data_IF_426570202482
#
_entry.id   IF_426570202482
#
_cell.length_a   1.000
_cell.length_b   1.000
_cell.length_c   1.000
_cell.angle_alpha   90.00
_cell.angle_beta   90.00
_cell.angle_gamma   90.00
#
_symmetry.space_group_name_H-M   'P 1'
#
loop_
_entity.id
_entity.type
_entity.pdbx_description
1 polymer ?
#
# COMPACT_ATOMS: atom_id res chain seq x y z
N UNK A 1 -18.07 1.46 -19.74
CA UNK A 1 -19.20 2.44 -19.11
C UNK A 1 -18.90 3.74 -19.63
N UNK A 2 -19.50 4.47 -20.18
CA UNK A 2 -19.52 5.92 -20.41
C UNK A 2 -20.05 6.83 -19.49
N UNK A 3 -19.09 7.63 -18.83
CA UNK A 3 -19.36 8.61 -17.78
C UNK A 3 -20.18 9.80 -18.81
N UNK A 4 -20.83 10.68 -18.49
CA UNK A 4 -21.25 11.85 -19.08
C UNK A 4 -20.21 12.86 -19.14
N UNK A 5 -20.00 13.32 -19.99
CA UNK A 5 -19.45 14.65 -19.95
C UNK A 5 -19.96 16.20 -20.45
N UNK A 6 -19.75 17.13 -19.49
CA UNK A 6 -19.85 18.35 -20.39
C UNK A 6 -19.58 18.95 -21.26
N UNK A 7 -19.91 20.01 -22.10
CA UNK A 7 -19.05 20.13 -23.04
C UNK A 7 -17.95 20.73 -22.88
N UNK A 8 -17.84 21.71 -21.89
CA UNK A 8 -16.63 22.51 -21.98
C UNK A 8 -15.95 21.67 -20.74
N UNK A 9 -15.67 20.17 -20.13
CA UNK A 9 -15.23 19.34 -19.28
C UNK A 9 -14.89 20.08 -17.86
N UNK A 10 -15.95 21.05 -16.91
CA UNK A 10 -15.28 21.42 -16.06
C UNK A 10 -16.56 20.48 -15.27
N UNK A 11 -16.96 19.56 -15.46
CA UNK A 11 -18.31 18.34 -14.74
C UNK A 11 -17.28 17.60 -13.66
N UNK A 12 -17.24 17.63 -12.84
CA UNK A 12 -16.30 16.79 -11.29
C UNK A 12 -17.67 16.03 -11.13
N UNK A 13 -17.65 14.44 -11.42
CA UNK A 13 -18.66 13.23 -11.06
C UNK A 13 -18.07 13.08 -9.53
N UNK A 14 -19.38 13.49 -8.45
CA UNK A 14 -18.83 13.11 -7.50
C UNK A 14 -18.65 11.86 -6.64
N UNK A 15 -19.50 10.69 -7.47
CA UNK A 15 -20.05 9.54 -7.06
C UNK A 15 -18.39 8.06 -7.64
N UNK A 16 -17.79 8.83 -8.91
CA UNK A 16 -16.42 8.04 -9.34
C UNK A 16 -15.71 9.38 -9.86
N UNK A 17 -14.39 9.71 -9.36
CA UNK A 17 -13.95 11.04 -9.73
C UNK A 17 -13.15 10.84 -10.86
N UNK A 18 -12.68 11.76 -11.30
CA UNK A 18 -11.99 12.13 -12.75
C UNK A 18 -10.71 10.78 -12.58
N UNK A 19 -10.48 10.03 -13.42
CA UNK A 19 -9.16 8.82 -13.45
C UNK A 19 -9.61 7.68 -12.20
N UNK A 20 -10.37 7.81 -11.35
CA UNK A 20 -10.87 7.05 -10.06
C UNK A 20 -11.33 5.92 -10.88
N UNK A 21 -10.42 4.56 -10.96
CA UNK A 21 -10.57 3.26 -11.43
C UNK A 21 -11.35 1.95 -10.59
N UNK A 22 -10.79 2.13 -9.21
CA UNK A 22 -10.66 1.44 -8.07
C UNK A 22 -10.76 2.35 -6.93
N UNK A 23 -11.65 0.94 -6.37
CA UNK A 23 -12.75 1.92 -5.19
C UNK A 23 -11.49 1.51 -3.84
N UNK A 24 -11.75 2.68 -3.04
CA UNK A 24 -10.76 2.31 -1.40
C UNK A 24 -10.76 0.94 -1.30
N UNK A 25 -12.11 0.26 -1.36
CA UNK A 25 -12.35 -0.94 -0.13
C UNK A 25 -11.28 -2.33 -0.45
N UNK A 26 -11.12 -2.58 -1.93
CA UNK A 26 -9.59 -3.09 -2.72
C UNK A 26 -8.19 -2.43 -2.43
N UNK A 27 -8.19 -1.47 -2.49
CA UNK A 27 -6.92 -1.16 -2.02
C UNK A 27 -6.43 -1.46 -0.28
N UNK A 28 -7.60 -1.67 0.95
CA UNK A 28 -7.38 -1.78 2.42
C UNK A 28 -7.21 -3.13 1.83
N UNK A 29 -7.87 -4.53 1.18
CA UNK A 29 -7.72 -5.37 1.14
C UNK A 29 -6.31 -5.58 0.19
N UNK A 30 -5.35 -4.75 -0.41
CA UNK A 30 -3.98 -5.37 -1.23
C UNK A 30 -3.10 -4.92 0.07
N UNK A 31 -3.68 -3.98 1.01
CA UNK A 31 -3.08 -3.49 2.32
C UNK A 31 -2.52 -4.58 2.69
N UNK A 32 -3.84 -5.27 3.17
CA UNK A 32 -4.35 -6.40 4.29
C UNK A 32 -3.43 -7.77 3.85
N UNK A 33 -3.16 -7.73 2.74
CA UNK A 33 -2.74 -8.80 2.06
C UNK A 33 -1.20 -9.10 1.91
N UNK A 34 -0.70 -7.81 1.69
CA UNK A 34 0.89 -7.62 1.72
C UNK A 34 1.07 -7.62 3.46
N UNK A 35 0.40 -7.02 4.25
CA UNK A 35 0.54 -7.57 5.21
C UNK A 35 0.88 -8.46 5.85
N UNK A 36 -0.03 -9.54 5.38
CA UNK A 36 -0.09 -11.05 5.80
C UNK A 36 1.57 -11.78 5.06
N UNK A 37 2.48 -11.12 4.38
CA UNK A 37 3.50 -11.38 3.85
C UNK A 37 3.40 -12.38 2.21
N UNK A 38 2.19 -11.48 2.09
CA UNK A 38 2.15 -12.17 -0.17
C UNK A 38 2.68 -11.18 -0.54
N UNK A 39 3.86 -12.00 -1.17
CA UNK A 39 4.17 -11.41 -2.54
C UNK A 39 3.49 -10.74 -3.58
N UNK A 40 3.66 -9.72 -4.07
CA UNK A 40 3.50 -8.81 -4.82
C UNK A 40 2.89 -9.27 -6.26
N UNK A 41 3.11 -10.70 -6.72
CA UNK A 41 2.69 -11.33 -7.65
C UNK A 41 1.79 -12.61 -7.21
N UNK A 42 1.37 -12.84 -5.77
CA UNK A 42 0.09 -13.98 -5.54
C UNK A 42 -0.34 -12.67 -4.97
N UNK A 43 -0.48 -11.52 -4.80
CA UNK A 43 -1.46 -10.36 -4.21
C UNK A 43 -2.32 -10.12 -5.76
N UNK A 44 -1.58 -10.28 -7.09
CA UNK A 44 -1.76 -10.38 -8.41
C UNK A 44 -3.10 -11.27 -8.46
N UNK A 45 -2.54 -12.65 -8.86
CA UNK A 45 -2.93 -13.96 -8.64
C UNK A 45 -4.33 -13.91 -7.98
N UNK A 46 -4.46 -13.61 -6.78
CA UNK A 46 -5.32 -13.59 -5.70
C UNK A 46 -6.43 -12.37 -6.03
N UNK A 47 -6.32 -11.19 -6.20
CA UNK A 47 -7.12 -10.21 -6.91
C UNK A 47 -7.46 -10.71 -8.14
N UNK A 48 -7.20 -11.01 -8.83
CA UNK A 48 -7.65 -11.82 -10.35
C UNK A 48 -8.97 -13.02 -10.02
N UNK A 49 -8.25 -13.94 -8.91
CA UNK A 49 -9.17 -15.31 -8.64
C UNK A 49 -10.08 -15.14 -8.28
N UNK A 50 -10.52 -14.38 -7.46
CA UNK A 50 -11.42 -13.71 -6.47
C UNK A 50 -12.23 -12.53 -7.10
N UNK A 51 -11.40 -11.45 -7.14
CA UNK A 51 -12.09 -10.39 -7.63
C UNK A 51 -12.48 -9.85 -8.99
N UNK A 52 -11.55 -10.92 -10.28
CA UNK A 52 -11.66 -10.84 -11.81
C UNK A 52 -11.25 -9.37 -12.11
N UNK A 53 -10.60 -9.05 -11.01
CA UNK A 53 -9.52 -7.34 -11.18
C UNK A 53 -8.41 -7.52 -11.69
N UNK A 54 -7.72 -7.51 -12.93
CA UNK A 54 -6.23 -7.04 -13.05
C UNK A 54 -5.37 -6.72 -12.32
N UNK A 55 -4.68 -6.39 -11.59
CA UNK A 55 -4.25 -5.89 -10.70
C UNK A 55 -2.94 -5.92 -10.58
N UNK A 56 -1.58 -5.28 -11.37
CA UNK A 56 -0.44 -5.44 -11.73
C UNK A 56 0.55 -5.48 -10.53
N UNK A 57 1.30 -5.98 -10.46
CA UNK A 57 2.72 -5.78 -9.27
C UNK A 57 3.11 -4.56 -8.73
N UNK A 58 3.15 -3.58 -10.17
CA UNK A 58 3.37 -2.10 -10.29
C UNK A 58 2.02 -1.00 -9.28
N UNK A 59 1.24 -1.59 -10.08
CA UNK A 59 -0.11 -1.08 -8.89
C UNK A 59 -0.15 -1.28 -7.82
N UNK A 60 0.42 -2.81 -7.16
CA UNK A 60 0.13 -3.34 -5.59
C UNK A 60 0.98 -2.49 -4.81
N UNK A 61 2.28 -2.40 -5.67
CA UNK A 61 3.37 -1.34 -4.95
C UNK A 61 3.23 -0.12 -4.45
N UNK A 62 2.50 0.26 -5.74
CA UNK A 62 2.06 1.83 -5.71
C UNK A 62 1.09 1.95 -4.22
N UNK A 63 -0.30 1.02 -4.04
CA UNK A 63 -1.09 0.87 -3.25
C UNK A 63 -0.54 0.81 -1.81
N UNK A 64 0.83 0.13 -1.48
CA UNK A 64 1.08 -0.16 -0.47
C UNK A 64 2.00 1.25 -0.39
N UNK A 65 2.70 1.87 -0.89
CA UNK A 65 3.74 3.12 -0.97
C UNK A 65 2.36 4.04 -0.13
N UNK A 66 1.33 4.07 -0.71
CA UNK A 66 0.50 4.98 0.40
C UNK A 66 0.43 4.32 1.74
N UNK A 67 0.88 3.95 2.43
CA UNK A 67 0.70 3.96 3.61
C UNK A 67 2.57 4.47 3.75
N UNK A 68 3.17 5.02 3.58
CA UNK A 68 4.31 5.41 4.15
C UNK A 68 4.21 6.43 5.11
N UNK A 69 3.44 7.65 4.09
CA UNK A 69 3.21 8.82 5.41
C UNK A 69 2.61 8.20 6.55
N UNK A 70 1.18 7.36 7.19
CA UNK A 70 1.04 6.90 8.27
C UNK A 70 2.03 6.17 9.23
N UNK A 71 3.01 5.45 8.19
CA UNK A 71 4.49 5.01 9.30
C UNK A 71 5.09 5.99 9.54
N UNK A 72 5.07 6.55 8.72
CA UNK A 72 5.94 8.39 9.35
C UNK A 72 5.38 8.84 10.55
N UNK A 73 4.04 8.71 10.04
CA UNK A 73 3.47 9.78 11.71
C UNK A 73 3.22 8.84 12.54
N UNK A 74 3.22 7.34 12.68
CA UNK A 74 3.59 6.63 13.30
C UNK A 74 4.92 6.32 14.08
N UNK A 75 5.50 6.39 13.81
CA UNK A 75 7.29 6.21 14.26
C UNK A 75 7.45 7.61 15.12
N UNK A 76 6.73 8.98 14.59
CA UNK A 76 7.17 9.99 15.24
C UNK A 76 6.09 10.55 16.57
N UNK A 77 5.12 9.59 16.52
CA UNK A 77 4.38 9.79 18.04
C UNK A 77 4.83 9.46 18.87
N UNK A 78 4.38 10.71 19.52
CA UNK A 78 4.75 11.07 21.34
C UNK A 78 4.41 10.17 22.09
N UNK A 79 5.64 9.48 22.73
CA UNK A 79 5.87 8.60 23.73
C UNK A 79 5.61 9.01 25.14
N UNK A 80 4.66 8.43 26.54
CA UNK A 80 5.33 8.57 27.60
C UNK A 80 6.26 9.06 28.24
N UNK A 81 6.26 9.47 29.09
CA UNK A 81 7.32 10.82 30.29
C UNK A 81 8.06 9.45 30.53
N UNK A 82 7.57 7.75 31.06
CA UNK A 82 8.04 6.42 31.63
C UNK A 82 7.80 5.76 31.54
N UNK A 83 9.13 4.78 30.90
CA UNK A 83 8.88 3.60 30.48
C UNK A 83 9.51 2.44 31.57
N UNK A 84 9.11 2.17 32.53
CA UNK A 84 10.12 1.02 33.88
C UNK A 84 10.83 0.27 32.73
N UNK A 85 10.61 -0.63 31.71
CA UNK A 85 11.06 -1.45 31.59
C UNK A 85 11.32 -1.42 29.38
N UNK A 86 11.87 -1.66 29.24
CA UNK A 86 11.97 -1.29 27.68
C UNK A 86 12.73 -2.66 27.15
N UNK A 87 12.41 -3.55 26.03
CA UNK A 87 12.84 -4.64 25.44
C UNK A 87 13.54 -4.30 24.14
N UNK A 88 15.23 -4.25 23.49
CA UNK A 88 15.36 -3.94 22.43
C UNK A 88 15.68 -5.83 21.98
N UNK A 89 14.96 -5.52 21.02
CA UNK A 89 15.29 -6.88 20.21
C UNK A 89 15.93 -6.73 18.75
N UNK A 90 16.56 -7.37 18.20
CA UNK A 90 17.12 -7.00 16.67
C UNK A 90 17.03 -8.64 15.73
N UNK A 91 16.26 -8.27 14.51
CA UNK A 91 16.16 -8.85 13.37
C UNK A 91 17.15 -9.15 12.22
N UNK A 92 17.87 -10.01 11.71
CA UNK A 92 18.75 -9.64 10.46
C UNK A 92 17.92 -9.68 9.07
N UNK A 93 18.11 -9.04 8.42
CA UNK A 93 17.33 -9.47 6.83
C UNK A 93 18.07 -8.61 5.99
N UNK A 94 18.25 -9.49 5.03
CA UNK A 94 19.30 -9.64 3.66
C UNK A 94 18.44 -8.63 3.40
N UNK A 95 19.33 -6.72 2.81
CA UNK A 95 19.15 -6.40 1.75
C UNK A 95 20.13 -5.49 0.77
N UNK A 96 19.37 -5.66 -0.01
CA UNK A 96 20.48 -4.84 -1.79
C UNK A 96 21.05 -3.41 -1.25
N UNK A 97 21.86 -3.41 -1.09
CA UNK A 97 22.47 -1.86 -0.49
C UNK A 97 23.48 -1.65 -1.80
N UNK A 98 24.08 -0.49 -2.14
CA UNK A 98 25.47 -0.54 -3.30
C UNK A 98 25.50 -2.04 -4.60
N UNK A 99 24.46 -2.52 -4.67
CA UNK A 99 24.65 -3.38 -5.52
C UNK A 99 24.66 -5.12 -4.91
N UNK A 100 25.42 -4.98 -3.66
CA UNK A 100 25.61 -6.08 -2.27
C UNK A 100 24.19 -6.74 -2.00
N UNK A 101 24.03 -7.51 -1.53
CA UNK A 101 23.85 -8.27 -0.44
C UNK A 101 24.50 -8.26 0.70
N UNK A 102 24.10 -6.92 1.66
CA UNK A 102 24.09 -7.09 3.07
C UNK A 102 23.16 -7.52 3.96
N UNK A 103 23.63 -8.22 4.93
CA UNK A 103 22.72 -8.55 6.01
C UNK A 103 22.94 -7.27 7.04
N UNK A 104 21.78 -6.90 7.80
CA UNK A 104 21.03 -5.33 8.39
C UNK A 104 20.70 -6.29 9.86
N UNK A 105 21.15 -5.52 10.78
CA UNK A 105 20.32 -5.70 11.90
C UNK A 105 19.75 -4.59 11.97
#
# INVERSE_FOLDING_TARGET
MKVPRDRNGEFEPKIIEKYERTTNRIEDQIIAMYAKGMSTRDIEDHMKDIYGIDVSPTMVSKITDKIIPKIQEWQSRPLERVYPIVFLDAIHFKVRKENRVVSKA
#
